data_IF_917201128445
#
_entry.id   IF_917201128445
#
_cell.length_a   1.000
_cell.length_b   1.000
_cell.length_c   1.000
_cell.angle_alpha   90.00
_cell.angle_beta   90.00
_cell.angle_gamma   90.00
#
_symmetry.space_group_name_H-M   'P 1'
#
loop_
_entity.id
_entity.type
_entity.pdbx_description
1 polymer ?
#
# COMPACT_ATOMS: atom_id res chain seq x y z
N UNK A 1 33.70 21.04 13.04
CA UNK A 1 33.01 20.07 11.98
C UNK A 1 32.10 19.12 13.14
N UNK A 2 30.48 19.60 12.84
CA UNK A 2 29.37 19.15 13.85
C UNK A 2 29.07 17.79 13.33
N UNK A 3 29.19 16.65 13.68
CA UNK A 3 28.40 15.56 13.43
C UNK A 3 27.26 15.57 13.59
N UNK A 4 26.24 15.98 12.55
CA UNK A 4 24.75 16.00 13.09
C UNK A 4 24.49 14.32 13.04
N UNK A 5 24.28 14.40 14.64
CA UNK A 5 23.86 12.87 14.79
C UNK A 5 21.78 12.76 14.04
N UNK A 6 22.06 12.01 12.74
CA UNK A 6 21.01 11.87 12.02
C UNK A 6 20.20 11.07 13.63
N UNK A 7 19.14 11.18 14.40
CA UNK A 7 18.48 10.37 15.00
C UNK A 7 17.05 9.64 14.43
N UNK A 8 17.05 8.74 14.46
CA UNK A 8 15.83 7.53 14.07
C UNK A 8 14.72 8.27 14.28
N UNK A 9 14.45 9.13 13.65
CA UNK A 9 12.99 9.70 14.02
C UNK A 9 11.80 8.17 14.52
N UNK A 10 11.55 8.21 15.30
CA UNK A 10 10.58 7.07 16.12
C UNK A 10 9.73 7.01 15.00
N UNK A 11 9.54 5.89 14.67
CA UNK A 11 8.25 5.75 13.91
C UNK A 11 7.10 5.37 14.20
N UNK A 12 5.73 5.71 14.16
CA UNK A 12 4.59 5.74 15.10
C UNK A 12 4.31 4.00 14.62
N UNK A 13 3.75 3.77 15.62
CA UNK A 13 3.71 1.80 15.64
C UNK A 13 2.37 1.79 14.87
N UNK A 14 1.66 2.47 14.40
CA UNK A 14 0.59 2.08 13.17
C UNK A 14 1.03 2.18 11.57
N UNK A 15 2.03 3.02 11.62
CA UNK A 15 2.74 3.02 10.28
C UNK A 15 3.75 1.81 10.08
N UNK A 16 4.47 1.55 10.96
CA UNK A 16 5.66 0.08 10.98
C UNK A 16 3.87 -0.93 10.86
N UNK A 17 3.10 -1.20 12.04
CA UNK A 17 2.60 -2.31 11.58
C UNK A 17 1.61 -2.06 10.40
N UNK A 18 0.83 -1.02 9.43
CA UNK A 18 0.75 -0.79 7.87
C UNK A 18 1.52 -1.46 7.09
N UNK A 19 3.19 -0.53 7.07
CA UNK A 19 4.29 -1.32 6.59
C UNK A 19 4.56 -2.99 6.26
N UNK A 20 4.35 -3.24 8.17
CA UNK A 20 4.89 -5.18 7.68
C UNK A 20 3.86 -5.73 7.30
N UNK A 21 2.59 -5.34 7.49
CA UNK A 21 1.20 -5.66 6.85
C UNK A 21 0.96 -5.57 5.40
N UNK A 22 1.82 -4.52 4.90
CA UNK A 22 1.39 -4.37 3.37
C UNK A 22 3.13 -5.17 2.67
N UNK A 23 4.48 -5.39 3.08
CA UNK A 23 5.33 -6.13 2.83
C UNK A 23 4.70 -7.94 2.75
N UNK A 24 4.12 -8.28 3.55
CA UNK A 24 3.83 -9.64 4.01
C UNK A 24 2.73 -9.54 2.87
N UNK A 25 1.63 -9.32 3.18
CA UNK A 25 0.60 -9.44 1.86
C UNK A 25 1.65 -9.22 0.47
N UNK A 26 2.09 -8.25 0.17
CA UNK A 26 2.92 -8.29 -0.84
C UNK A 26 4.06 -9.23 -1.57
N UNK A 27 4.71 -9.90 -0.28
CA UNK A 27 5.04 -11.25 -0.68
C UNK A 27 4.05 -12.53 -0.68
N UNK A 28 2.90 -12.60 -0.36
CA UNK A 28 2.02 -13.65 -0.21
C UNK A 28 1.28 -13.15 -1.84
N UNK A 29 1.45 -12.19 -2.80
CA UNK A 29 0.87 -12.23 -4.09
C UNK A 29 2.10 -12.49 -4.67
N UNK A 30 3.55 -12.08 -4.65
CA UNK A 30 4.25 -12.46 -5.58
C UNK A 30 4.47 -13.82 -5.53
N UNK A 31 5.05 -14.50 -4.45
CA UNK A 31 4.74 -16.02 -4.69
C UNK A 31 4.07 -17.26 -4.69
N UNK A 32 2.85 -16.66 -4.27
CA UNK A 32 1.87 -17.33 -4.39
C UNK A 32 0.38 -17.13 -4.74
N UNK A 33 0.67 -16.27 -5.98
CA UNK A 33 -0.60 -15.66 -7.20
C UNK A 33 -2.06 -16.69 -7.03
N UNK A 34 -1.44 -17.85 -7.53
CA UNK A 34 -2.12 -19.04 -8.13
C UNK A 34 -3.14 -19.27 -6.42
N UNK A 35 -2.55 -18.95 -4.98
CA UNK A 35 -2.99 -19.64 -3.90
C UNK A 35 -4.41 -18.17 -3.77
N UNK A 36 -4.27 -17.19 -4.38
CA UNK A 36 -4.86 -15.60 -4.18
C UNK A 36 -6.07 -16.31 -5.14
N UNK A 37 -5.70 -16.08 -6.15
CA UNK A 37 -6.58 -16.60 -7.68
C UNK A 37 -7.94 -17.37 -7.07
N UNK A 38 -7.34 -18.43 -6.57
CA UNK A 38 -8.18 -19.83 -6.26
C UNK A 38 -8.84 -19.15 -5.30
N UNK A 39 -8.75 -18.28 -4.99
CA UNK A 39 -10.34 -17.47 -3.64
C UNK A 39 -11.01 -16.81 -4.27
N UNK A 40 -10.74 -16.48 -5.59
CA UNK A 40 -11.43 -15.23 -6.73
C UNK A 40 -12.29 -16.67 -7.27
N UNK A 41 -13.75 -16.67 -7.25
CA UNK A 41 -14.20 -17.56 -8.41
C UNK A 41 -14.60 -17.20 -9.71
N UNK A 42 -14.82 -16.50 -9.96
CA UNK A 42 -15.05 -15.47 -11.30
C UNK A 42 -13.98 -15.14 -12.35
N UNK A 43 -12.73 -15.30 -11.50
CA UNK A 43 -11.62 -14.67 -12.29
C UNK A 43 -11.16 -16.19 -12.81
N UNK A 44 -10.72 -16.16 -14.02
CA UNK A 44 -10.39 -17.25 -14.68
C UNK A 44 -8.80 -17.20 -14.82
N UNK A 45 -8.28 -18.68 -14.37
CA UNK A 45 -6.87 -18.88 -14.26
C UNK A 45 -6.10 -18.45 -15.90
N UNK A 46 -5.50 -17.87 -15.28
CA UNK A 46 -4.34 -17.52 -16.32
C UNK A 46 -2.87 -16.92 -15.88
N UNK A 47 -2.05 -17.09 -17.25
CA UNK A 47 -0.38 -16.54 -17.00
C UNK A 47 -0.44 -15.41 -17.08
N UNK A 48 -1.57 -14.39 -17.39
CA UNK A 48 -2.06 -12.92 -17.36
C UNK A 48 -2.52 -12.68 -15.94
N UNK A 49 -3.55 -13.53 -15.83
CA UNK A 49 -4.45 -13.04 -13.93
C UNK A 49 -2.82 -13.36 -13.34
N UNK A 50 -2.00 -14.46 -13.10
CA UNK A 50 -0.69 -14.88 -12.00
C UNK A 50 0.47 -13.69 -12.40
N UNK A 51 0.42 -13.19 -13.73
CA UNK A 51 1.36 -12.12 -13.82
C UNK A 51 0.86 -10.94 -13.38
N UNK A 52 -0.22 -10.63 -13.64
CA UNK A 52 -0.85 -9.30 -12.51
C UNK A 52 -0.99 -9.22 -11.02
N UNK A 53 -0.87 -10.33 -10.71
CA UNK A 53 -0.90 -10.71 -9.11
C UNK A 53 0.42 -10.28 -8.66
N UNK A 54 1.48 -10.73 -9.70
CA UNK A 54 2.64 -10.96 -9.01
C UNK A 54 2.95 -9.26 -9.48
N UNK A 55 2.54 -8.85 -10.09
CA UNK A 55 3.05 -7.41 -10.17
C UNK A 55 2.69 -6.72 -9.17
N UNK A 56 1.57 -6.52 -8.61
CA UNK A 56 0.83 -6.08 -7.62
C UNK A 56 1.24 -6.23 -5.95
N UNK A 57 1.66 -7.47 -6.19
CA UNK A 57 2.57 -8.08 -4.90
C UNK A 57 4.10 -7.49 -4.98
N UNK A 58 4.62 -6.98 -6.10
CA UNK A 58 5.70 -6.74 -5.71
C UNK A 58 6.02 -5.02 -5.70
N UNK A 59 4.94 -4.32 -5.98
CA UNK A 59 4.32 -3.06 -5.69
C UNK A 59 4.43 -2.79 -4.21
N UNK A 60 3.41 -3.47 -3.52
CA UNK A 60 3.37 -3.64 -2.32
C UNK A 60 4.68 -3.70 -1.48
N UNK A 61 5.24 -4.66 -1.87
CA UNK A 61 6.84 -4.91 -1.54
C UNK A 61 7.34 -3.68 -1.07
N UNK A 62 7.89 -3.19 -2.55
CA UNK A 62 8.40 -2.02 -2.67
C UNK A 62 8.20 -1.05 -2.19
N UNK A 63 6.83 -0.39 -2.55
CA UNK A 63 6.33 0.56 -1.71
C UNK A 63 6.36 0.29 0.11
N UNK A 64 6.19 -0.86 0.69
CA UNK A 64 6.32 -0.92 2.18
C UNK A 64 7.63 -0.90 2.36
N UNK A 65 9.36 -1.26 1.60
CA UNK A 65 10.15 -1.24 1.87
C UNK A 65 10.85 0.21 1.38
N UNK A 66 10.03 0.70 0.72
CA UNK A 66 10.68 1.79 0.51
C UNK A 66 10.24 3.16 1.66
N UNK A 67 8.76 2.82 2.28
CA UNK A 67 8.34 3.75 3.79
C UNK A 67 9.17 3.32 4.47
N UNK A 68 9.71 2.25 4.28
CA UNK A 68 10.47 1.45 6.11
C UNK A 68 11.83 1.76 5.58
N UNK A 69 12.50 1.95 4.97
CA UNK A 69 13.72 2.61 4.05
C UNK A 69 13.80 4.44 4.87
N UNK A 70 12.13 4.83 4.93
CA UNK A 70 12.45 6.43 4.68
C UNK A 70 12.69 7.34 3.45
N UNK A 71 12.52 6.63 2.08
CA UNK A 71 12.57 6.89 0.98
C UNK A 71 11.66 7.38 0.52
N UNK A 72 10.72 7.08 0.81
CA UNK A 72 8.84 7.81 0.63
C UNK A 72 8.64 7.86 1.97
N UNK A 73 8.10 9.01 2.34
CA UNK A 73 6.84 9.52 3.24
C UNK A 73 5.94 8.70 3.22
N UNK A 74 5.28 8.24 4.44
CA UNK A 74 3.96 7.13 4.93
C UNK A 74 3.13 8.13 4.15
N UNK A 75 2.94 9.69 3.98
CA UNK A 75 2.02 10.17 3.64
C UNK A 75 1.18 9.88 2.05
N UNK A 76 2.68 9.60 1.44
CA UNK A 76 2.80 9.46 -0.29
C UNK A 76 1.93 8.17 -0.56
N UNK A 77 1.78 7.58 0.27
CA UNK A 77 1.19 6.07 -0.20
C UNK A 77 -0.24 6.12 -0.57
N UNK A 78 -0.69 6.89 -0.06
CA UNK A 78 -1.69 7.73 -0.08
C UNK A 78 -2.35 7.58 -1.43
N UNK A 79 -1.74 8.66 -2.10
CA UNK A 79 -2.34 8.54 -3.94
C UNK A 79 -2.34 7.42 -4.34
N UNK A 80 -1.14 6.49 -4.56
CA UNK A 80 -1.30 5.15 -4.78
C UNK A 80 -2.14 4.27 -5.24
N UNK A 81 -2.49 3.80 -3.60
CA UNK A 81 -3.14 3.19 -3.08
C UNK A 81 -4.77 3.74 -3.80
N UNK A 82 -4.55 5.16 -3.46
CA UNK A 82 -6.29 5.85 -4.01
C UNK A 82 -6.46 5.92 -5.11
N UNK A 83 -5.53 5.84 -6.11
CA UNK A 83 -5.82 5.42 -7.42
C UNK A 83 -6.05 3.97 -8.40
N UNK A 84 -5.52 3.06 -7.43
CA UNK A 84 -5.76 1.94 -7.55
C UNK A 84 -7.02 1.17 -6.88
N UNK A 85 -7.17 2.08 -6.17
CA UNK A 85 -9.06 1.75 -5.47
C UNK A 85 -9.84 2.38 -6.51
N UNK A 86 -9.65 3.40 -7.00
CA UNK A 86 -10.70 3.96 -8.36
C UNK A 86 -10.61 3.16 -9.29
N UNK A 87 -9.27 2.80 -10.19
CA UNK A 87 -9.20 1.87 -11.10
C UNK A 87 -9.81 0.46 -10.66
N UNK A 88 -9.41 -0.54 -9.82
CA UNK A 88 -10.53 -0.74 -9.31
C UNK A 88 -11.56 -1.49 -9.22
N UNK A 89 -12.01 -0.65 -8.40
CA UNK A 89 -13.99 0.21 -9.18
C UNK A 89 -14.26 -0.23 -10.71
N UNK A 90 -14.10 1.16 -10.88
CA UNK A 90 -14.01 0.67 -12.52
C UNK A 90 -13.97 -0.79 -13.23
N UNK A 91 -12.63 -1.53 -12.58
CA UNK A 91 -13.00 -2.93 -13.53
C UNK A 91 -13.96 -3.80 -12.70
N UNK A 92 -14.05 -3.83 -11.35
CA UNK A 92 -15.17 -4.62 -10.89
C UNK A 92 -17.06 -4.42 -11.44
N UNK A 93 -17.21 -2.87 -11.76
CA UNK A 93 -18.09 -2.45 -12.59
C UNK A 93 -18.47 -3.13 -14.23
N UNK A 94 -17.33 -2.68 -14.66
CA UNK A 94 -17.08 -2.78 -16.22
C UNK A 94 -16.75 -4.32 -16.63
N UNK A 95 -16.49 -4.86 -15.47
CA UNK A 95 -16.11 -6.46 -16.11
C UNK A 95 -16.59 -7.56 -15.03
N UNK A 96 -17.44 -8.21 -15.20
CA UNK A 96 -17.57 -9.55 -14.83
C UNK A 96 -16.57 -10.60 -14.59
N UNK A 97 -16.20 -10.70 -15.49
CA UNK A 97 -14.90 -11.71 -15.50
C UNK A 97 -13.75 -11.28 -14.81
N UNK A 98 -13.83 -10.27 -14.09
CA UNK A 98 -12.66 -10.10 -13.03
C UNK A 98 -13.60 -9.12 -11.58
N UNK A 99 -14.67 -9.54 -11.78
CA UNK A 99 -15.42 -8.63 -10.61
C UNK A 99 -14.66 -8.52 -9.41
N UNK A 100 -14.73 -10.51 -8.96
CA UNK A 100 -14.39 -10.64 -7.58
C UNK A 100 -12.85 -10.77 -7.45
N UNK A 101 -11.99 -10.52 -8.18
CA UNK A 101 -10.82 -10.18 -7.75
C UNK A 101 -10.87 -8.75 -7.94
N UNK A 102 -11.52 -7.68 -8.17
CA UNK A 102 -11.80 -6.24 -8.31
C UNK A 102 -12.19 -5.88 -7.28
N UNK A 103 -13.31 -6.46 -6.80
CA UNK A 103 -14.08 -6.29 -5.30
C UNK A 103 -12.42 -6.08 -4.21
N UNK A 104 -11.91 -7.80 -4.32
CA UNK A 104 -10.85 -8.00 -3.23
C UNK A 104 -9.74 -6.73 -3.04
N UNK A 105 -9.23 -6.91 -4.63
CA UNK A 105 -8.08 -5.68 -4.06
C UNK A 105 -8.93 -3.77 -3.83
N UNK A 106 -9.97 -3.31 -4.23
CA UNK A 106 -9.98 -2.84 -4.15
C UNK A 106 -10.81 -2.24 -2.49
N UNK A 107 -11.02 -3.73 -1.87
CA UNK A 107 -11.51 -3.38 -0.44
C UNK A 107 -9.85 -3.24 0.17
N UNK A 108 -8.78 -4.30 -0.08
CA UNK A 108 -7.22 -4.11 0.17
C UNK A 108 -7.04 -2.68 0.23
N UNK A 109 -6.39 -1.88 -1.24
CA UNK A 109 -6.32 -0.79 -1.49
C UNK A 109 -7.01 0.44 -0.69
N UNK A 110 -8.25 0.28 -0.27
CA UNK A 110 -9.18 1.33 0.70
C UNK A 110 -8.55 1.15 1.92
N UNK A 111 -8.24 0.01 2.39
CA UNK A 111 -8.20 -0.35 3.75
C UNK A 111 -6.67 0.40 3.93
N UNK A 112 -5.40 0.50 2.71
CA UNK A 112 -4.13 0.61 2.72
C UNK A 112 -4.29 2.42 2.71
N UNK A 113 -5.08 3.09 1.99
CA UNK A 113 -5.49 4.41 1.92
C UNK A 113 -6.01 4.78 2.98
N UNK A 114 -6.96 4.13 4.00
CA UNK A 114 -7.71 4.88 4.87
C UNK A 114 -6.90 5.04 6.18
N UNK A 115 -5.95 3.76 5.92
CA UNK A 115 -5.11 3.55 6.95
C UNK A 115 -3.62 4.55 7.01
N UNK A 116 -3.62 5.12 5.65
CA UNK A 116 -2.54 5.98 5.55
C UNK A 116 -2.77 7.39 5.82
N UNK A 117 -3.95 7.85 5.48
CA UNK A 117 -5.14 8.83 5.87
C UNK A 117 -4.90 9.41 7.11
N UNK A 118 -5.09 7.76 7.85
CA UNK A 118 -4.82 7.95 9.70
C UNK A 118 -3.58 8.40 9.96
N UNK A 119 -2.98 7.38 9.51
CA UNK A 119 -1.46 8.49 9.59
C UNK A 119 -1.09 9.73 9.43
N UNK A 120 -1.36 10.05 8.79
CA UNK A 120 -1.64 11.80 7.95
C UNK A 120 -1.98 12.57 8.96
N UNK A 121 -3.19 12.02 9.79
CA UNK A 121 -4.11 13.27 10.63
C UNK A 121 -3.80 13.35 11.89
N UNK A 122 -3.02 12.19 12.21
CA UNK A 122 -2.73 12.13 13.26
C UNK A 122 -1.04 12.46 13.68
N UNK A 123 -0.85 12.99 12.78
CA UNK A 123 1.14 13.87 12.53
C UNK A 123 0.46 15.14 13.18
N UNK A 124 1.67 15.50 13.91
CA UNK A 124 1.16 16.80 14.98
C UNK A 124 1.60 17.71 13.75
N UNK A 125 0.96 18.78 13.25
CA UNK A 125 1.08 20.36 12.13
C UNK A 125 2.58 19.99 12.72
N UNK A 126 3.47 19.88 11.35
CA UNK A 126 4.89 20.46 11.73
C UNK A 126 4.68 22.13 11.95
N UNK A 127 5.28 21.98 13.18
CA UNK A 127 5.48 23.60 14.08
C UNK A 127 5.62 24.78 13.01
N UNK A 128 5.33 25.52 13.12
CA UNK A 128 4.85 26.95 12.94
C UNK A 128 6.10 27.74 13.21
N UNK A 129 7.11 27.70 12.55
CA UNK A 129 8.21 28.35 12.70
C UNK A 129 8.47 29.36 14.00
N UNK A 130 8.65 29.08 14.64
CA UNK A 130 8.58 30.12 16.05
C UNK A 130 9.60 31.14 15.72
N UNK A 131 9.60 32.55 15.15
CA UNK A 131 10.34 33.58 14.82
C UNK A 131 10.72 33.56 16.34
N UNK A 132 12.02 33.16 16.47
CA UNK A 132 12.32 33.71 17.36
C UNK A 132 12.74 35.40 17.38
N UNK A 133 12.54 36.54 17.77
CA UNK A 133 12.25 38.08 17.97
C UNK A 133 13.73 37.73 18.81
#
# INVERSE_FOLDING_TARGET
>A
MELVAHSPRARKPTTAATTAVRVAWGAVLTACPAAVLRRCPRTPASTAADTVVRLLGARHVVQGLATAAGVVPAAWTVVPDGLHAATMAGLALGSERWRTAACVDLAVATAFAAAGLRATRTAPAAGRPRHRR
#
